data_IF_932909954085
#
_entry.id   IF_932909954085
#
_cell.length_a   1.000
_cell.length_b   1.000
_cell.length_c   1.000
_cell.angle_alpha   90.00
_cell.angle_beta   90.00
_cell.angle_gamma   90.00
#
_symmetry.space_group_name_H-M   'P 1'
#
loop_
_entity.id
_entity.type
_entity.pdbx_description
1 polymer ?
#
# COMPACT_ATOMS: atom_id res chain seq x y z
N UNK A 1 -8.60 0.64 6.43
CA UNK A 1 -8.16 -0.35 6.07
C UNK A 1 -7.24 0.22 7.32
N UNK A 2 -6.38 -1.17 7.64
CA UNK A 2 -5.60 -1.12 9.06
C UNK A 2 -4.09 -1.02 8.92
N UNK A 3 -3.83 -0.05 9.75
CA UNK A 3 -2.01 0.02 10.17
C UNK A 3 -1.98 -0.50 11.52
N UNK A 4 -1.16 -1.39 11.85
CA UNK A 4 -1.10 -2.45 13.33
C UNK A 4 0.36 -2.10 13.44
N UNK A 5 0.94 -1.71 14.66
CA UNK A 5 2.50 -1.53 14.65
C UNK A 5 2.69 -1.67 16.48
N UNK A 6 3.64 -2.53 16.18
CA UNK A 6 3.94 -2.94 17.69
C UNK A 6 5.80 -2.48 18.03
N UNK A 7 5.29 -0.90 18.98
CA UNK A 7 6.44 0.42 19.22
C UNK A 7 6.65 -0.58 20.39
N UNK A 8 8.45 -0.74 20.39
CA UNK A 8 9.12 -1.25 21.39
C UNK A 8 9.99 -0.18 22.01
N UNK A 9 10.40 -0.39 23.42
CA UNK A 9 11.58 0.36 24.15
C UNK A 9 12.69 -0.12 23.61
N UNK A 10 13.59 1.03 22.91
CA UNK A 10 15.14 0.50 22.73
C UNK A 10 16.04 0.58 23.91
N UNK A 11 16.37 1.21 24.84
CA UNK A 11 17.13 0.63 25.93
C UNK A 11 16.56 -0.63 26.87
N UNK A 12 15.36 -0.63 26.85
CA UNK A 12 15.11 -1.78 27.65
C UNK A 12 15.34 -2.99 26.83
N UNK A 13 15.27 -3.03 25.40
CA UNK A 13 15.27 -4.33 24.38
C UNK A 13 17.21 -4.17 24.33
N UNK A 14 18.09 -3.80 24.17
CA UNK A 14 19.43 -3.47 24.70
C UNK A 14 19.76 -3.84 26.01
N UNK A 15 19.16 -4.17 26.89
CA UNK A 15 19.27 -4.85 28.20
C UNK A 15 18.82 -6.04 28.46
N UNK A 16 18.00 -6.66 26.76
CA UNK A 16 17.30 -7.70 27.15
C UNK A 16 16.45 -8.02 27.58
N UNK A 17 15.56 -7.15 27.96
CA UNK A 17 13.78 -6.79 28.47
C UNK A 17 13.20 -6.28 27.22
N UNK A 18 11.89 -7.33 26.95
CA UNK A 18 11.01 -7.19 25.93
C UNK A 18 10.33 -6.28 26.31
N UNK A 19 9.89 -4.83 25.82
CA UNK A 19 9.01 -3.72 26.11
C UNK A 19 8.82 -2.93 25.23
N UNK A 20 7.15 -3.46 25.22
CA UNK A 20 6.55 -2.79 24.09
C UNK A 20 4.92 -2.77 23.79
N UNK A 21 4.21 -2.43 23.07
CA UNK A 21 2.93 -2.36 23.07
C UNK A 21 2.58 -2.45 21.44
N UNK A 22 1.27 -3.49 20.93
CA UNK A 22 0.75 -2.98 19.72
C UNK A 22 -0.38 -1.86 19.90
N UNK A 23 -0.07 -1.59 18.92
CA UNK A 23 -1.18 -0.21 18.68
C UNK A 23 -1.85 -0.16 17.06
N UNK A 24 -2.81 0.32 17.33
CA UNK A 24 -3.89 0.26 16.07
C UNK A 24 -3.81 1.81 15.79
N UNK A 25 -3.37 2.30 14.63
CA UNK A 25 -3.49 3.35 13.95
C UNK A 25 -4.72 3.82 12.89
N UNK A 26 -4.82 5.52 12.90
CA UNK A 26 -4.46 6.31 13.90
C UNK A 26 -5.36 6.28 15.75
N UNK A 27 -4.36 7.14 15.99
CA UNK A 27 -4.97 7.45 17.55
C UNK A 27 -4.68 8.39 18.60
N UNK A 28 -5.44 9.32 19.04
CA UNK A 28 -5.84 10.73 19.20
C UNK A 28 -4.21 11.58 19.41
N UNK A 29 -3.53 10.97 19.67
CA UNK A 29 -1.79 11.49 20.49
C UNK A 29 -1.16 10.22 20.79
N UNK A 30 0.08 10.34 19.59
CA UNK A 30 0.94 9.58 19.83
C UNK A 30 1.88 9.39 20.67
N UNK A 31 1.90 9.97 21.40
CA UNK A 31 3.04 10.18 23.18
C UNK A 31 1.81 10.00 24.14
N UNK A 32 0.62 10.51 24.00
CA UNK A 32 0.14 9.69 25.19
C UNK A 32 -0.07 8.09 25.39
N UNK A 33 -0.79 8.15 23.88
CA UNK A 33 -1.42 7.12 23.74
C UNK A 33 -0.43 5.39 23.58
N UNK A 34 0.64 5.77 22.90
CA UNK A 34 1.77 5.17 23.00
C UNK A 34 2.93 5.25 23.63
N UNK A 35 3.83 6.22 23.06
CA UNK A 35 4.93 6.80 24.11
C UNK A 35 4.70 6.81 25.61
N UNK A 36 4.54 7.54 26.17
CA UNK A 36 4.13 7.70 27.69
C UNK A 36 4.05 6.00 28.00
N UNK A 37 3.30 5.00 27.53
CA UNK A 37 3.42 3.82 28.20
C UNK A 37 4.82 3.39 28.37
N UNK A 38 5.84 3.14 27.19
CA UNK A 38 6.62 2.84 27.01
C UNK A 38 8.09 2.33 27.97
N UNK A 39 7.72 3.68 29.00
CA UNK A 39 8.45 3.94 30.27
C UNK A 39 9.91 3.78 29.44
N UNK A 40 9.64 4.83 28.67
CA UNK A 40 11.17 5.56 27.90
C UNK A 40 12.36 6.38 28.48
N UNK A 41 12.00 6.24 29.84
CA UNK A 41 12.99 6.89 30.85
C UNK A 41 12.86 8.84 30.78
N UNK A 42 12.21 9.33 31.84
CA UNK A 42 11.16 10.56 31.46
C UNK A 42 12.56 11.82 32.46
N UNK A 43 13.75 11.35 31.72
CA UNK A 43 14.77 12.81 31.32
C UNK A 43 15.61 13.10 30.25
N UNK A 44 15.54 12.75 29.20
CA UNK A 44 16.22 12.67 28.28
C UNK A 44 16.34 13.54 27.65
N UNK A 45 17.61 14.59 27.71
CA UNK A 45 17.99 16.14 26.82
C UNK A 45 17.49 15.85 25.84
N UNK A 46 17.01 14.86 24.99
CA UNK A 46 16.68 14.96 23.65
C UNK A 46 15.08 14.45 23.21
N UNK A 47 14.07 14.40 24.86
CA UNK A 47 13.04 13.60 24.56
C UNK A 47 12.87 12.29 23.90
N UNK A 48 11.74 11.92 23.88
CA UNK A 48 11.04 10.71 23.58
C UNK A 48 11.81 9.75 21.88
N UNK A 49 12.13 10.82 21.26
CA UNK A 49 12.42 10.49 20.25
C UNK A 49 13.35 9.53 20.10
N UNK A 50 14.24 9.27 20.83
CA UNK A 50 15.46 8.44 20.40
C UNK A 50 15.57 6.97 21.11
N UNK A 51 14.45 6.75 22.09
CA UNK A 51 14.23 5.15 22.85
C UNK A 51 13.15 4.77 22.62
N UNK A 52 12.37 4.87 20.74
CA UNK A 52 12.06 3.55 20.41
C UNK A 52 11.99 3.00 19.10
N UNK A 53 11.28 2.12 18.96
CA UNK A 53 11.46 1.56 17.40
C UNK A 53 10.25 0.74 16.78
N UNK A 54 9.71 0.26 16.13
CA UNK A 54 8.64 -0.58 15.64
C UNK A 54 9.61 -1.75 14.52
N UNK A 55 9.22 -2.71 15.95
CA UNK A 55 9.50 -3.91 15.80
C UNK A 55 9.13 -5.11 15.24
N UNK A 56 7.54 -4.64 14.96
CA UNK A 56 6.42 -5.45 14.31
C UNK A 56 5.85 -4.74 13.84
N UNK A 57 4.83 -4.97 12.87
CA UNK A 57 3.93 -4.88 12.19
C UNK A 57 2.74 -5.55 11.32
N UNK A 58 1.64 -4.94 11.09
CA UNK A 58 0.32 -5.79 10.25
C UNK A 58 -0.20 -4.41 9.55
N UNK A 59 0.45 -4.16 8.12
CA UNK A 59 0.11 -3.65 7.31
C UNK A 59 -0.15 -4.10 5.74
N UNK A 60 -0.73 -3.04 4.91
CA UNK A 60 -0.74 -3.71 3.41
C UNK A 60 0.74 -3.57 2.58
N UNK A 61 1.49 -2.19 3.59
CA UNK A 61 3.15 -2.37 2.86
C UNK A 61 3.72 -2.07 3.53
N UNK A 62 4.99 -1.88 3.23
CA UNK A 62 6.36 -2.10 4.22
C UNK A 62 6.42 -0.48 5.26
N UNK A 63 6.39 -1.37 6.78
CA UNK A 63 7.01 -0.50 7.52
C UNK A 63 8.56 -0.56 7.78
N UNK A 64 9.04 0.44 7.99
CA UNK A 64 10.39 0.39 8.72
C UNK A 64 10.63 0.62 10.12
N UNK A 65 11.47 0.08 10.30
CA UNK A 65 11.99 0.07 12.14
C UNK A 65 11.95 1.26 12.90
N UNK A 66 12.73 2.67 12.04
CA UNK A 66 12.75 3.55 12.32
C UNK A 66 11.41 4.24 11.13
N UNK A 67 10.47 4.13 10.45
CA UNK A 67 9.62 5.26 10.50
C UNK A 67 8.82 6.07 11.30
N UNK A 68 8.78 7.27 10.95
CA UNK A 68 8.29 7.74 11.67
C UNK A 68 7.17 7.73 12.36
N UNK A 69 6.23 6.85 13.38
CA UNK A 69 5.03 7.24 13.88
C UNK A 69 4.10 7.88 14.24
N UNK A 70 4.29 9.31 14.61
CA UNK A 70 3.87 10.52 13.53
C UNK A 70 3.38 10.60 12.43
N UNK A 71 4.16 10.28 11.54
CA UNK A 71 3.73 10.15 9.84
C UNK A 71 3.04 9.31 9.45
N UNK A 72 3.13 7.89 9.98
CA UNK A 72 2.43 6.76 9.98
C UNK A 72 0.77 6.67 10.74
N UNK A 73 0.89 7.71 11.80
CA UNK A 73 -0.75 8.50 12.40
C UNK A 73 -1.32 8.60 11.78
N UNK A 74 -0.53 9.88 11.10
CA UNK A 74 -1.44 10.73 9.95
C UNK A 74 -1.65 9.96 8.60
N UNK A 75 -0.70 9.44 8.20
CA UNK A 75 -1.17 8.15 7.16
C UNK A 75 -2.77 7.60 7.53
N UNK A 76 -2.52 6.71 8.60
CA UNK A 76 -3.64 6.13 9.12
C UNK A 76 -4.93 6.80 8.95
N UNK A 77 -5.15 8.32 9.50
CA UNK A 77 -6.14 8.96 9.26
C UNK A 77 -6.45 9.27 8.04
N UNK A 78 -5.89 9.59 6.90
CA UNK A 78 -5.97 9.73 5.58
C UNK A 78 -6.24 8.43 4.68
N UNK A 79 -6.25 7.39 5.50
CA UNK A 79 -6.28 6.12 5.08
C UNK A 79 -7.70 5.64 5.28
N UNK A 80 -8.29 6.20 6.64
CA UNK A 80 -9.47 5.84 7.50
C UNK A 80 -10.49 5.42 6.47
N UNK A 81 -10.83 6.25 5.17
CA UNK A 81 -12.20 6.39 3.80
C UNK A 81 -12.00 5.19 3.17
N UNK A 82 -11.20 4.17 3.26
CA UNK A 82 -10.56 3.23 2.84
C UNK A 82 -10.04 2.01 2.49
N UNK A 83 -11.20 0.97 2.64
CA UNK A 83 -11.23 -0.26 3.38
C UNK A 83 -10.10 -1.53 2.95
N UNK A 84 -9.46 -1.56 1.47
CA UNK A 84 -8.60 -1.81 0.93
C UNK A 84 -7.10 -1.16 -0.27
N UNK A 85 -6.39 -1.82 -0.69
CA UNK A 85 -5.03 -1.35 -1.25
C UNK A 85 -5.87 -0.87 -2.98
N UNK A 86 -6.71 -1.29 -2.99
CA UNK A 86 -7.46 -1.33 -4.75
C UNK A 86 -8.22 -0.02 -3.88
N UNK A 87 -9.14 0.24 -3.46
CA UNK A 87 -9.58 1.87 -2.97
C UNK A 87 -8.92 2.57 -3.21
N UNK A 88 -7.45 2.72 -2.55
CA UNK A 88 -6.66 3.45 -2.74
C UNK A 88 -5.66 3.71 -4.18
N UNK A 89 -5.70 2.41 -4.27
CA UNK A 89 -5.40 2.81 -5.52
C UNK A 89 -6.33 3.22 -7.15
N UNK A 90 -7.56 3.24 -6.36
CA UNK A 90 -8.68 3.78 -7.52
C UNK A 90 -9.16 5.15 -7.41
N UNK A 91 -8.93 5.61 -5.91
CA UNK A 91 -8.39 7.10 -5.77
C UNK A 91 -7.39 8.04 -5.83
N UNK A 92 -6.09 7.41 -6.50
CA UNK A 92 -5.25 7.86 -7.08
C UNK A 92 -5.47 8.74 -7.99
N UNK A 93 -5.18 9.73 -8.35
CA UNK A 93 -5.46 10.81 -9.86
C UNK A 93 -3.93 10.49 -10.70
N UNK A 94 -2.49 10.00 -10.09
CA UNK A 94 -1.52 9.29 -10.66
C UNK A 94 -1.32 7.66 -10.86
N UNK A 95 -2.30 7.11 -11.73
CA UNK A 95 -2.15 6.00 -11.34
C UNK A 95 -1.02 4.78 -11.97
N UNK A 96 -0.22 5.87 -13.22
CA UNK A 96 1.16 5.28 -13.93
C UNK A 96 2.31 5.59 -13.20
N UNK A 97 2.19 6.40 -11.79
CA UNK A 97 3.50 6.20 -10.92
C UNK A 97 3.48 5.04 -9.92
N UNK A 98 2.37 4.21 -10.04
CA UNK A 98 2.15 3.67 -9.29
C UNK A 98 3.12 1.97 -10.10
N UNK A 99 3.34 2.21 -11.26
CA UNK A 99 3.81 0.68 -12.08
C UNK A 99 2.79 -0.19 -12.42
N UNK A 100 1.96 0.18 -11.34
CA UNK A 100 0.58 -1.37 -11.62
C UNK A 100 0.52 -0.97 -13.24
N UNK A 101 0.02 -2.12 -13.78
CA UNK A 101 -0.84 -2.17 -15.35
C UNK A 101 -2.09 -1.39 -15.32
N UNK A 102 -2.41 -0.72 -16.40
CA UNK A 102 -3.81 -0.20 -16.50
C UNK A 102 -4.56 -1.28 -16.77
N UNK A 103 -5.55 -1.36 -16.04
CA UNK A 103 -6.45 -2.91 -15.99
C UNK A 103 -8.03 -2.21 -16.68
N UNK A 104 -8.41 -2.88 -17.43
CA UNK A 104 -10.20 -2.70 -17.46
C UNK A 104 -10.77 -3.84 -16.90
N UNK A 105 -11.98 -3.68 -17.36
CA UNK A 105 -13.30 -5.03 -17.68
C UNK A 105 -12.81 -5.24 -19.17
N UNK A 106 -12.83 -6.84 -19.01
CA UNK A 106 -12.93 -7.62 -19.86
C UNK A 106 -14.17 -7.85 -20.87
N UNK A 107 -14.87 -6.56 -20.84
CA UNK A 107 -16.49 -6.47 -21.73
C UNK A 107 -15.97 -6.19 -23.46
N UNK A 108 -17.34 -6.54 -24.21
CA UNK A 108 -17.04 -5.82 -25.65
C UNK A 108 -16.78 -4.77 -25.70
N UNK A 109 -17.08 -3.66 -25.42
CA UNK A 109 -16.27 -2.51 -25.03
C UNK A 109 -15.31 -2.32 -24.91
N UNK A 110 -14.42 -2.64 -24.45
CA UNK A 110 -12.72 -2.32 -24.41
C UNK A 110 -12.28 -2.71 -25.84
N UNK A 111 -12.09 -3.44 -26.41
CA UNK A 111 -11.60 -3.37 -27.51
C UNK A 111 -12.14 -2.28 -28.28
N UNK A 112 -13.37 -1.88 -28.96
CA UNK A 112 -13.57 -0.77 -29.58
C UNK A 112 -12.99 0.48 -28.97
N UNK A 113 -13.65 0.37 -27.52
CA UNK A 113 -12.57 1.86 -27.01
C UNK A 113 -10.63 1.92 -27.21
N UNK A 114 -10.00 0.72 -26.84
CA UNK A 114 -8.70 0.77 -26.77
C UNK A 114 -8.07 0.42 -28.38
N UNK A 115 -8.95 0.49 -29.71
CA UNK A 115 -8.39 0.11 -30.52
C UNK A 115 -9.16 0.92 -31.58
N UNK A 116 -8.17 0.94 -32.85
CA UNK A 116 -8.87 2.14 -34.17
C UNK A 116 -9.07 0.92 -34.71
N UNK A 117 -8.93 -0.34 -34.67
CA UNK A 117 -9.20 -1.03 -35.62
C UNK A 117 -9.15 -2.77 -35.62
N UNK A 118 -10.15 -3.45 -35.81
CA UNK A 118 -9.98 -5.08 -35.73
C UNK A 118 -8.72 -5.34 -36.47
N UNK A 119 -7.47 -5.53 -37.27
CA UNK A 119 -6.55 -5.46 -37.63
C UNK A 119 -5.67 -5.48 -36.58
N UNK A 120 -5.92 -4.63 -35.39
CA UNK A 120 -4.56 -3.74 -34.20
C UNK A 120 -5.04 -4.69 -33.34
N UNK A 121 -6.42 -4.88 -32.95
CA UNK A 121 -7.09 -5.72 -32.20
C UNK A 121 -6.58 -7.58 -32.24
N UNK A 122 -6.49 -7.81 -33.34
CA UNK A 122 -5.95 -9.01 -33.99
C UNK A 122 -4.77 -9.26 -33.93
N UNK A 123 -4.12 -8.44 -34.25
CA UNK A 123 -2.32 -8.25 -34.08
C UNK A 123 -2.35 -8.52 -32.40
N UNK A 124 -2.49 -7.39 -31.46
CA UNK A 124 -2.63 -7.56 -30.29
C UNK A 124 -3.05 -8.37 -29.12
N UNK A 125 -3.86 -9.21 -29.77
CA UNK A 125 -4.74 -10.20 -29.08
C UNK A 125 -3.43 -11.68 -29.06
N UNK A 126 -3.43 -11.77 -30.97
CA UNK A 126 -2.60 -12.84 -31.38
C UNK A 126 -1.29 -13.24 -30.31
N UNK A 127 -0.62 -11.58 -30.23
CA UNK A 127 0.87 -11.87 -30.17
C UNK A 127 0.92 -11.53 -28.29
N UNK A 128 -0.60 -11.24 -27.77
CA UNK A 128 -0.55 -11.28 -26.06
C UNK A 128 -0.70 -12.21 -25.76
N UNK A 129 -1.67 -12.27 -24.24
CA UNK A 129 -1.76 -13.48 -23.93
C UNK A 129 -3.16 -13.52 -22.67
N UNK A 130 -4.04 -14.06 -23.64
CA UNK A 130 -5.42 -14.08 -23.40
C UNK A 130 -5.86 -15.58 -22.92
N UNK A 131 -5.29 -15.64 -21.30
CA UNK A 131 -5.42 -17.02 -20.63
C UNK A 131 -6.94 -17.64 -20.84
N UNK A 132 -7.95 -16.82 -20.57
CA UNK A 132 -9.25 -16.90 -20.58
C UNK A 132 -10.25 -16.05 -21.29
N UNK A 133 -10.86 -16.46 -21.99
CA UNK A 133 -11.78 -15.15 -22.74
C UNK A 133 -13.17 -14.79 -21.35
N UNK A 134 -13.10 -15.71 -20.20
CA UNK A 134 -14.08 -15.65 -19.25
C UNK A 134 -13.82 -14.67 -18.14
N UNK A 135 -12.28 -14.49 -18.24
CA UNK A 135 -11.70 -13.19 -17.04
C UNK A 135 -12.09 -12.19 -16.84
N UNK A 136 -12.41 -11.75 -15.80
CA UNK A 136 -12.82 -10.52 -15.61
C UNK A 136 -12.46 -9.44 -15.68
N UNK A 137 -11.05 -8.92 -16.33
CA UNK A 137 -9.70 -8.35 -16.75
C UNK A 137 -8.96 -8.65 -17.64
N UNK A 138 -9.11 -7.53 -18.30
CA UNK A 138 -7.53 -7.43 -19.85
C UNK A 138 -7.31 -6.06 -19.87
N UNK A 139 -6.06 -6.54 -19.57
CA UNK A 139 -5.00 -4.99 -20.18
C UNK A 139 -3.82 -5.07 -21.49
N UNK A 140 -3.61 -3.65 -21.47
CA UNK A 140 -2.37 -3.46 -22.78
C UNK A 140 -0.91 -3.73 -21.77
N UNK A 141 -0.56 -4.63 -22.29
CA UNK A 141 1.09 -4.58 -21.97
C UNK A 141 2.06 -3.56 -22.48
N UNK A 142 3.55 -3.33 -21.86
CA UNK A 142 4.52 -1.77 -22.59
C UNK A 142 4.72 -2.33 -23.89
N UNK A 143 4.16 -3.57 -24.47
CA UNK A 143 4.44 -3.81 -26.15
C UNK A 143 3.11 -3.96 -26.83
N UNK A 144 1.99 -3.35 -26.23
CA UNK A 144 0.78 -3.08 -27.00
C UNK A 144 0.02 -4.60 -27.08
N UNK A 145 0.52 -5.77 -26.60
CA UNK A 145 -0.30 -6.68 -26.44
C UNK A 145 -1.45 -7.05 -25.54
N UNK A 146 -2.61 -7.86 -25.67
CA UNK A 146 -3.48 -7.99 -25.11
C UNK A 146 -3.44 -8.95 -24.11
N UNK A 147 -3.26 -8.59 -22.93
CA UNK A 147 -3.31 -9.98 -21.41
C UNK A 147 -4.17 -9.68 -20.71
N UNK A 148 -5.10 -11.16 -20.26
CA UNK A 148 -6.25 -11.46 -19.25
C UNK A 148 -5.71 -11.58 -18.05
N UNK A 149 -6.69 -11.19 -17.12
CA UNK A 149 -5.94 -11.65 -15.84
C UNK A 149 -6.85 -11.97 -14.94
N UNK A 150 -6.84 -12.86 -13.60
CA UNK A 150 -8.37 -13.14 -12.85
C UNK A 150 -8.11 -11.91 -11.78
N UNK A 151 -9.19 -12.07 -11.06
CA UNK A 151 -9.35 -11.56 -9.96
C UNK A 151 -7.93 -11.82 -8.75
N UNK A 152 -7.95 -13.03 -8.90
CA UNK A 152 -6.56 -12.88 -8.25
C UNK A 152 -5.53 -12.66 -8.51
N UNK A 153 -5.23 -12.55 -9.91
CA UNK A 153 -4.06 -11.75 -10.21
C UNK A 153 -3.88 -10.60 -10.08
N UNK A 154 -4.75 -9.93 -10.50
CA UNK A 154 -5.41 -8.30 -10.08
C UNK A 154 -4.82 -8.12 -9.13
N UNK A 155 -5.42 -8.40 -7.68
CA UNK A 155 -5.54 -8.19 -6.21
C UNK A 155 -3.99 -8.55 -5.60
N UNK A 156 -3.15 -9.61 -6.47
CA UNK A 156 -2.18 -9.99 -6.51
C UNK A 156 -0.52 -8.76 -7.36
N UNK A 157 -1.50 -8.34 -8.06
CA UNK A 157 -0.37 -7.09 -8.58
C UNK A 157 -0.56 -6.26 -7.81
N UNK A 158 -1.81 -5.83 -7.12
CA UNK A 158 -2.37 -3.94 -6.25
C UNK A 158 -1.13 -4.33 -5.20
N UNK A 159 -1.25 -5.79 -4.51
CA UNK A 159 -0.92 -5.98 -3.50
C UNK A 159 1.14 -5.80 -3.15
N UNK A 160 1.18 -6.45 -4.92
CA UNK A 160 2.65 -6.22 -5.21
C UNK A 160 3.51 -4.98 -5.28
N UNK A 161 2.71 -4.07 -5.45
CA UNK A 161 2.82 -2.65 -5.66
C UNK A 161 2.46 -1.99 -4.73
N UNK A 162 1.89 -2.17 -3.30
CA UNK A 162 1.39 -1.59 -2.53
C UNK A 162 2.10 -0.59 -1.91
N UNK A 163 3.26 -0.77 -1.75
CA UNK A 163 4.56 0.30 -0.64
C UNK A 163 4.35 1.94 -2.34
N UNK A 164 4.57 1.17 -3.60
CA UNK A 164 4.50 2.50 -4.39
C UNK A 164 2.80 3.28 -4.74
N UNK A 165 1.90 1.89 -4.40
CA UNK A 165 0.58 3.08 -4.49
C UNK A 165 0.14 3.58 -3.31
N UNK A 166 1.05 3.63 -1.98
CA UNK A 166 0.59 4.61 -0.35
C UNK A 166 1.64 5.76 -0.80
N UNK A 167 2.68 5.17 -1.38
CA UNK A 167 3.73 6.67 -1.59
C UNK A 167 3.12 7.45 -2.27
N UNK A 168 2.61 6.82 -3.75
CA UNK A 168 2.04 7.83 -4.54
C UNK A 168 0.86 8.35 -3.59
N UNK A 169 0.04 8.04 -3.20
CA UNK A 169 -1.79 8.54 -2.17
C UNK A 169 -0.97 9.24 -1.33
N UNK A 170 0.48 9.22 -0.20
CA UNK A 170 0.94 10.48 0.16
C UNK A 170 1.08 11.40 -0.54
N UNK A 171 2.43 11.31 -2.01
CA UNK A 171 2.39 12.67 -2.41
C UNK A 171 0.69 13.58 -2.70
N UNK A 172 0.18 12.71 -3.45
CA UNK A 172 -1.24 13.41 -3.99
C UNK A 172 -1.78 13.96 -2.40
N UNK A 173 -1.76 13.57 -1.22
CA UNK A 173 -2.63 13.72 -0.03
C UNK A 173 -1.98 14.06 1.21
N UNK A 174 -1.22 14.18 1.22
CA UNK A 174 -0.32 14.51 2.89
C UNK A 174 1.32 15.47 2.23
#
# INVERSE_FOLDING_TARGET
MKINVFVSNLAKYNDGELNGQWTTLPVDDVNKDILDKLDLGGDSKHGYHDEWFISDYEAPFKIGEYDNLYALNELAEALEDYDSIEDVYNALDDREATGCEDVYDFDDEFFDTMFLSKQEVARAVFFGDIHNWLDPYIFINGCGNCESMTEYDYQEMLNNHADEIISQFKEENL
#
